data_IF_756185710144
#
_entry.id   IF_756185710144
#
_cell.length_a   1.000
_cell.length_b   1.000
_cell.length_c   1.000
_cell.angle_alpha   90.00
_cell.angle_beta   90.00
_cell.angle_gamma   90.00
#
_symmetry.space_group_name_H-M   'P 1'
#
loop_
_entity.id
_entity.type
_entity.pdbx_description
1 polymer ?
#
# COMPACT_ATOMS: atom_id res chain seq x y z
N UNK A 1 -39.13 -23.69 -20.34
CA UNK A 1 -37.89 -22.51 -20.57
C UNK A 1 -36.70 -22.83 -20.11
N UNK A 2 -35.59 -23.28 -21.01
CA UNK A 2 -34.38 -23.19 -20.64
C UNK A 2 -33.30 -22.15 -20.28
N UNK A 3 -32.98 -22.01 -19.08
CA UNK A 3 -31.51 -21.05 -18.63
C UNK A 3 -30.92 -20.77 -19.82
N UNK A 4 -30.84 -19.67 -20.26
CA UNK A 4 -30.70 -18.94 -21.28
C UNK A 4 -29.23 -19.03 -20.42
N UNK A 5 -27.82 -19.69 -21.16
CA UNK A 5 -26.71 -19.59 -21.60
C UNK A 5 -26.24 -17.89 -21.33
N UNK A 6 -26.65 -17.58 -19.68
CA UNK A 6 -25.69 -16.16 -19.39
C UNK A 6 -24.47 -16.36 -20.34
N UNK A 7 -23.88 -15.13 -20.67
CA UNK A 7 -23.17 -15.07 -21.24
C UNK A 7 -21.76 -15.16 -20.54
N UNK A 8 -21.57 -16.18 -19.70
CA UNK A 8 -20.46 -16.48 -18.76
C UNK A 8 -18.88 -15.81 -19.01
N UNK A 9 -18.57 -15.80 -20.35
CA UNK A 9 -17.52 -15.13 -20.86
C UNK A 9 -17.65 -13.51 -21.00
N UNK A 10 -18.90 -12.96 -21.05
CA UNK A 10 -18.74 -11.62 -20.53
C UNK A 10 -18.83 -11.15 -19.11
N UNK A 11 -18.96 -12.15 -18.35
CA UNK A 11 -19.04 -12.16 -16.63
C UNK A 11 -17.71 -11.95 -16.50
N UNK A 12 -16.86 -13.19 -17.15
CA UNK A 12 -15.29 -13.63 -17.21
C UNK A 12 -15.08 -12.32 -17.25
N UNK A 13 -14.41 -11.56 -18.57
CA UNK A 13 -14.15 -10.84 -19.28
C UNK A 13 -14.14 -9.20 -17.41
N UNK A 14 -15.66 -9.24 -17.57
CA UNK A 14 -15.82 -7.68 -16.66
C UNK A 14 -14.98 -8.12 -15.34
N UNK A 15 -15.16 -9.19 -14.67
CA UNK A 15 -14.21 -9.58 -13.49
C UNK A 15 -12.88 -9.79 -13.73
N UNK A 16 -11.87 -9.77 -14.85
CA UNK A 16 -10.93 -9.69 -15.34
C UNK A 16 -10.56 -7.92 -15.46
N UNK A 17 -11.73 -7.32 -15.86
CA UNK A 17 -10.95 -6.19 -16.03
C UNK A 17 -10.71 -5.40 -15.08
N UNK A 18 -11.88 -5.13 -14.05
CA UNK A 18 -12.22 -4.88 -12.66
C UNK A 18 -10.65 -5.32 -11.81
N UNK A 19 -10.16 -6.59 -11.52
CA UNK A 19 -9.07 -7.25 -10.87
C UNK A 19 -8.17 -6.37 -12.12
N UNK A 20 -7.85 -5.99 -12.98
CA UNK A 20 -6.82 -5.80 -13.70
C UNK A 20 -6.77 -3.97 -13.26
N UNK A 21 -7.69 -2.97 -13.48
CA UNK A 21 -8.03 -1.63 -13.09
C UNK A 21 -7.81 -1.41 -11.60
N UNK A 22 -7.88 -2.43 -10.74
CA UNK A 22 -7.09 -2.00 -9.24
C UNK A 22 -6.20 -2.23 -9.27
N UNK A 23 -4.86 -2.57 -10.32
CA UNK A 23 -3.17 -3.32 -10.06
C UNK A 23 -2.85 -1.85 -10.64
N UNK A 24 -3.18 -0.31 -10.58
CA UNK A 24 -2.57 0.64 -11.32
C UNK A 24 -3.00 1.35 -10.56
N UNK A 25 -2.84 2.31 -9.74
CA UNK A 25 -1.78 3.29 -9.35
C UNK A 25 -1.62 3.80 -7.94
N UNK A 26 -0.52 3.92 -7.83
CA UNK A 26 0.20 4.37 -6.61
C UNK A 26 0.83 5.08 -7.25
N UNK A 27 0.20 6.39 -7.55
CA UNK A 27 0.16 7.89 -7.15
C UNK A 27 -0.04 7.93 -5.82
N UNK A 28 1.18 8.47 -5.09
CA UNK A 28 0.90 9.32 -3.85
C UNK A 28 -0.30 10.06 -3.48
N UNK A 29 -1.22 9.92 -2.95
CA UNK A 29 -2.38 10.52 -2.85
C UNK A 29 -2.53 10.64 -1.18
N UNK A 30 -2.87 11.71 -0.34
CA UNK A 30 -2.85 12.22 0.67
C UNK A 30 -4.29 11.88 0.95
N UNK A 31 -4.67 10.49 1.52
CA UNK A 31 -5.91 10.16 2.35
C UNK A 31 -6.09 11.14 3.37
N UNK A 32 -7.17 12.26 2.88
CA UNK A 32 -8.12 12.89 3.71
C UNK A 32 -8.68 11.82 4.79
N UNK A 33 -8.26 11.30 5.96
CA UNK A 33 -9.20 11.31 6.54
C UNK A 33 -8.59 11.45 8.38
N UNK A 34 -9.79 12.46 8.83
CA UNK A 34 -9.91 12.71 10.07
C UNK A 34 -9.19 11.75 11.31
N UNK A 35 -7.91 11.71 11.85
CA UNK A 35 -7.77 11.78 13.27
C UNK A 35 -6.37 11.66 13.36
N UNK A 36 -6.36 12.15 14.97
CA UNK A 36 -5.28 13.13 15.42
C UNK A 36 -4.59 11.98 15.80
N UNK A 37 -3.42 11.28 15.43
CA UNK A 37 -2.48 10.66 16.11
C UNK A 37 -1.18 11.04 14.66
N UNK A 38 0.14 11.56 15.23
CA UNK A 38 1.17 12.03 14.70
C UNK A 38 0.65 11.30 12.76
N UNK A 39 0.67 11.95 11.79
CA UNK A 39 0.43 11.96 10.23
C UNK A 39 1.49 10.77 9.27
N UNK A 40 1.51 9.94 10.00
CA UNK A 40 2.68 8.57 9.64
C UNK A 40 2.31 7.65 8.31
N UNK A 41 2.32 8.33 7.07
CA UNK A 41 1.59 7.59 6.05
C UNK A 41 1.74 5.88 6.26
N UNK A 42 0.39 5.62 6.30
CA UNK A 42 0.43 3.57 6.25
C UNK A 42 0.75 3.34 4.34
N UNK A 43 1.26 2.66 4.12
CA UNK A 43 1.11 2.13 2.68
C UNK A 43 1.16 0.24 2.23
N UNK A 44 0.95 0.36 0.93
CA UNK A 44 0.25 -1.28 0.50
C UNK A 44 1.65 -1.95 0.25
N UNK A 45 1.95 -2.62 1.08
CA UNK A 45 2.70 -4.00 1.07
C UNK A 45 3.42 -4.41 -0.07
N UNK A 46 4.35 -3.80 -0.76
CA UNK A 46 5.01 -4.52 -1.85
C UNK A 46 5.53 -5.90 -2.14
N UNK A 47 5.92 -6.84 -0.45
CA UNK A 47 5.96 -8.02 -0.60
C UNK A 47 5.14 -8.90 -0.22
N UNK A 48 3.70 -8.52 0.23
CA UNK A 48 2.39 -9.36 0.61
C UNK A 48 2.27 -10.05 -0.65
N UNK A 49 1.85 -11.27 -0.32
CA UNK A 49 1.36 -12.10 -1.34
C UNK A 49 0.39 -12.70 -0.83
N UNK A 50 -0.57 -12.53 -2.13
CA UNK A 50 -2.34 -13.11 -1.69
C UNK A 50 -3.14 -12.37 -0.87
N UNK A 51 -4.38 -12.40 -0.92
CA UNK A 51 -5.44 -11.83 -0.19
C UNK A 51 -5.11 -12.37 1.42
N UNK A 52 -5.15 -10.98 2.15
CA UNK A 52 -5.29 -10.72 3.26
C UNK A 52 -6.45 -10.95 4.20
N UNK A 53 -6.84 -12.45 3.91
CA UNK A 53 -8.14 -12.95 5.04
C UNK A 53 -7.94 -13.04 6.55
N UNK A 54 -7.43 -12.36 7.19
CA UNK A 54 -7.13 -12.60 9.18
C UNK A 54 -6.09 -12.53 9.03
N UNK A 55 -4.68 -12.64 7.99
CA UNK A 55 -3.75 -12.81 8.21
C UNK A 55 -2.45 -11.90 8.95
N UNK A 56 -3.09 -11.34 10.05
CA UNK A 56 -2.07 -10.03 10.45
C UNK A 56 -1.33 -10.34 10.89
N UNK A 57 -0.63 -11.38 11.38
CA UNK A 57 0.57 -11.71 11.52
C UNK A 57 1.90 -11.94 10.61
N UNK A 58 1.31 -12.57 9.68
CA UNK A 58 2.06 -12.18 8.29
C UNK A 58 1.96 -10.76 7.74
N UNK A 59 1.37 -10.26 7.53
CA UNK A 59 1.59 -9.18 7.44
C UNK A 59 2.44 -8.30 7.63
N UNK A 60 2.04 -8.00 8.99
CA UNK A 60 2.66 -7.45 9.88
C UNK A 60 4.49 -8.06 9.91
N UNK A 61 4.85 -9.28 9.84
CA UNK A 61 6.01 -9.84 9.63
C UNK A 61 6.89 -9.48 8.06
N UNK A 62 5.62 -9.21 7.38
CA UNK A 62 6.51 -9.06 6.21
C UNK A 62 6.75 -7.44 5.99
N UNK A 63 6.05 -6.57 6.49
CA UNK A 63 6.17 -5.52 6.44
C UNK A 63 7.65 -4.97 7.35
N UNK A 64 7.94 -5.52 8.93
CA UNK A 64 9.18 -5.34 9.20
C UNK A 64 10.35 -6.08 8.75
N UNK A 65 10.15 -6.87 7.65
CA UNK A 65 11.34 -7.54 6.78
C UNK A 65 11.08 -6.65 5.76
N UNK A 66 10.26 -6.00 5.34
CA UNK A 66 10.30 -4.88 3.70
C UNK A 66 11.14 -3.52 3.79
N UNK A 67 10.99 -2.86 5.36
CA UNK A 67 11.76 -1.96 5.27
C UNK A 67 11.61 -1.93 7.11
N UNK A 68 13.07 -1.35 7.41
CA UNK A 68 13.46 -0.85 8.96
C UNK A 68 12.58 0.17 9.25
N UNK A 69 11.65 1.21 8.42
CA UNK A 69 11.14 2.22 8.75
C UNK A 69 9.98 1.75 9.10
N UNK A 70 9.75 0.36 8.76
CA UNK A 70 8.30 -0.02 9.00
C UNK A 70 8.43 -0.79 10.18
N UNK A 71 7.18 -0.14 11.70
CA UNK A 71 7.44 -0.62 12.55
C UNK A 71 6.01 -1.79 12.75
N UNK A 72 5.35 -1.83 11.88
CA UNK A 72 4.17 -3.17 11.84
C UNK A 72 3.28 -3.10 10.52
N UNK A 73 2.24 -3.70 10.58
CA UNK A 73 1.57 -4.11 9.34
C UNK A 73 -0.14 -4.46 9.51
N UNK A 74 -1.22 -4.17 9.06
CA UNK A 74 -2.61 -4.55 9.03
C UNK A 74 -3.27 -4.70 7.96
N UNK A 75 -3.58 -5.57 8.21
CA UNK A 75 -4.75 -5.98 6.67
C UNK A 75 -6.04 -4.90 6.58
N UNK A 76 -6.46 -4.44 5.47
CA UNK A 76 -7.96 -4.04 4.69
C UNK A 76 -7.66 -4.10 3.30
N UNK A 77 -9.58 -4.03 3.51
CA UNK A 77 -9.85 -4.55 1.84
C UNK A 77 -8.69 -5.53 1.69
N UNK A 78 -8.77 -6.70 2.09
CA UNK A 78 -7.91 -7.79 1.87
C UNK A 78 -6.48 -7.69 1.19
N UNK A 79 -5.99 -6.84 1.43
CA UNK A 79 -4.86 -5.98 1.12
C UNK A 79 -3.73 -5.81 2.68
N UNK A 80 -2.73 -5.95 2.45
CA UNK A 80 -1.51 -5.56 3.97
C UNK A 80 -0.84 -4.02 3.47
N UNK A 81 -1.28 -3.07 4.36
CA UNK A 81 -0.93 -2.18 5.02
C UNK A 81 -0.27 -1.99 5.88
N UNK A 82 1.61 -1.79 5.21
CA UNK A 82 2.44 -1.47 6.30
C UNK A 82 2.20 0.14 6.82
N UNK A 83 2.79 0.24 8.28
CA UNK A 83 2.66 1.06 9.19
C UNK A 83 3.87 1.65 9.42
N UNK A 84 4.42 2.89 9.19
CA UNK A 84 5.85 3.51 9.14
C UNK A 84 5.98 4.50 10.15
N UNK A 85 7.22 4.82 10.37
CA UNK A 85 7.40 5.89 11.69
C UNK A 85 7.62 7.23 10.94
N UNK A 86 6.91 7.32 11.95
CA UNK A 86 7.41 8.89 11.56
C UNK A 86 8.71 9.44 11.72
N UNK A 87 9.48 9.92 10.44
CA UNK A 87 10.55 10.95 11.40
C UNK A 87 10.26 11.83 11.66
N UNK A 88 10.89 12.40 12.35
CA UNK A 88 10.22 13.23 13.12
C UNK A 88 10.91 14.46 12.09
N UNK A 89 10.04 15.50 11.78
CA UNK A 89 10.38 16.39 10.46
C UNK A 89 11.97 16.85 10.37
N UNK A 90 12.35 16.92 10.99
CA UNK A 90 14.08 17.80 11.64
C UNK A 90 14.87 16.65 10.54
N UNK A 91 14.31 15.21 10.81
CA UNK A 91 15.18 14.24 10.37
C UNK A 91 14.58 13.72 8.78
N UNK A 92 13.62 14.51 8.12
CA UNK A 92 13.48 14.30 6.61
C UNK A 92 13.98 15.34 6.47
N UNK A 93 13.53 16.61 6.67
CA UNK A 93 14.26 18.08 6.52
C UNK A 93 15.90 17.16 6.01
N UNK A 94 16.61 17.31 7.09
CA UNK A 94 18.00 16.61 6.70
C UNK A 94 18.05 15.72 5.82
N UNK A 95 17.91 14.85 5.96
CA UNK A 95 17.75 14.30 4.44
C UNK A 95 17.36 14.45 3.10
N UNK A 96 16.99 15.54 3.51
CA UNK A 96 16.64 16.39 2.26
C UNK A 96 17.27 17.51 1.65
N UNK A 97 18.18 17.52 2.45
CA UNK A 97 18.86 18.67 2.48
C UNK A 97 20.60 17.97 2.29
N UNK A 98 20.68 17.10 2.90
CA UNK A 98 21.88 16.32 2.71
C UNK A 98 21.90 15.46 1.03
N UNK A 99 20.37 15.47 0.94
CA UNK A 99 20.20 14.53 -0.92
C UNK A 99 20.31 15.77 -1.87
N UNK A 100 19.94 17.01 -1.25
CA UNK A 100 20.09 18.65 -2.38
C UNK A 100 21.67 18.97 -2.54
N UNK A 101 22.63 18.94 -1.52
CA UNK A 101 23.83 18.93 -1.31
C UNK A 101 24.78 17.84 -1.92
N UNK A 102 24.42 17.01 -2.48
CA UNK A 102 25.17 15.71 -2.88
C UNK A 102 24.76 15.92 -3.90
N UNK A 103 23.75 16.55 -4.44
CA UNK A 103 22.89 16.73 -6.48
C UNK A 103 24.02 18.15 -7.02
N UNK A 104 24.02 19.18 -6.00
CA UNK A 104 24.52 20.19 -6.44
C UNK A 104 26.02 19.73 -6.91
N UNK A 105 26.30 20.72 -8.16
CA UNK A 105 27.19 20.75 -8.69
C UNK A 105 28.77 21.32 -8.30
N UNK A 106 29.54 20.98 -7.92
CA UNK A 106 30.96 21.70 -7.72
C UNK A 106 31.15 22.79 -8.71
#
# INVERSE_FOLDING_TARGET
MAPSRLNLSAVLLVVVVIVMASARESVSAPAAGTDIYDDCPSHLSANFKGACFFNEASCQRTCIFESSFNFGGFCDWFQCYCQTRCSSSRSHQEALAAAAAASAPI
#
